data_IF_123741390468
#
_entry.id   IF_123741390468
#
_cell.length_a   1.000
_cell.length_b   1.000
_cell.length_c   1.000
_cell.angle_alpha   90.00
_cell.angle_beta   90.00
_cell.angle_gamma   90.00
#
_symmetry.space_group_name_H-M   'P 1'
#
loop_
_entity.id
_entity.type
_entity.pdbx_description
1 polymer ?
#
# COMPACT_ATOMS: atom_id res chain seq x y z
N UNK A 1 -9.45 23.14 12.76
CA UNK A 1 -10.01 22.79 14.05
C UNK A 1 -11.63 21.56 14.20
N UNK A 2 -11.27 20.68 14.64
CA UNK A 2 -12.50 19.61 14.41
C UNK A 2 -12.56 18.63 15.58
N UNK A 3 -13.53 18.76 16.91
CA UNK A 3 -12.91 17.82 18.00
C UNK A 3 -14.25 16.48 17.62
N UNK A 4 -13.49 15.14 17.52
CA UNK A 4 -14.24 14.20 17.47
C UNK A 4 -14.98 13.25 18.57
N UNK A 5 -15.89 13.82 19.29
CA UNK A 5 -16.33 13.30 20.71
C UNK A 5 -16.03 11.94 20.91
N UNK A 6 -16.53 11.14 19.81
CA UNK A 6 -16.39 9.71 19.99
C UNK A 6 -14.79 9.24 20.32
N UNK A 7 -13.96 9.98 19.76
CA UNK A 7 -11.95 9.45 19.60
C UNK A 7 -11.51 10.23 21.21
N UNK A 8 -12.19 11.29 21.48
CA UNK A 8 -11.62 11.76 22.77
C UNK A 8 -11.24 10.48 24.02
N UNK A 9 -10.45 10.77 24.34
CA UNK A 9 -9.76 9.54 25.21
C UNK A 9 -9.58 9.81 26.53
N UNK A 10 -10.06 10.99 27.00
CA UNK A 10 -10.33 11.04 28.26
C UNK A 10 -11.88 11.26 28.19
N UNK A 11 -12.47 10.43 29.41
CA UNK A 11 -13.65 10.42 29.07
C UNK A 11 -14.55 11.13 30.27
N UNK A 12 -13.77 12.47 31.12
CA UNK A 12 -14.23 13.37 31.40
C UNK A 12 -14.76 14.59 30.40
N UNK A 13 -13.28 15.35 29.62
CA UNK A 13 -14.03 16.03 28.46
C UNK A 13 -14.57 15.20 27.66
N UNK A 14 -14.88 14.09 27.41
CA UNK A 14 -16.20 13.20 26.29
C UNK A 14 -17.54 13.78 27.06
N UNK A 15 -17.40 13.15 28.09
CA UNK A 15 -18.56 13.64 28.66
C UNK A 15 -18.93 15.18 28.73
N UNK A 16 -18.29 16.03 29.65
CA UNK A 16 -18.80 17.22 29.04
C UNK A 16 -19.03 18.02 27.81
N UNK A 17 -18.10 17.44 26.51
CA UNK A 17 -18.32 17.43 25.38
C UNK A 17 -20.02 17.19 24.43
N UNK A 18 -20.83 15.94 25.11
CA UNK A 18 -21.87 15.70 25.26
C UNK A 18 -23.09 17.05 25.36
N UNK A 19 -23.48 17.25 24.52
CA UNK A 19 -24.82 18.30 24.98
C UNK A 19 -24.40 19.64 24.80
N UNK A 20 -22.61 19.83 24.44
CA UNK A 20 -22.37 21.05 24.46
C UNK A 20 -23.26 22.08 23.04
N UNK A 21 -23.25 22.95 23.49
CA UNK A 21 -24.28 23.81 22.40
C UNK A 21 -22.78 24.98 22.56
N UNK A 22 -23.27 26.27 20.98
CA UNK A 22 -22.72 26.97 20.59
C UNK A 22 -22.18 28.01 21.03
N UNK A 23 -21.30 28.18 21.43
CA UNK A 23 -20.43 29.56 22.48
C UNK A 23 -20.41 28.84 23.70
N UNK A 24 -20.33 27.20 24.12
CA UNK A 24 -19.74 26.80 25.32
C UNK A 24 -18.01 26.75 24.79
N UNK A 25 -17.53 27.00 26.22
CA UNK A 25 -15.86 26.65 26.10
C UNK A 25 -15.51 25.50 26.36
N UNK A 26 -14.63 24.85 26.48
CA UNK A 26 -13.83 23.97 26.59
C UNK A 26 -12.22 24.13 27.06
N UNK A 27 -11.71 23.72 28.55
CA UNK A 27 -10.32 23.69 28.27
C UNK A 27 -10.25 21.98 27.88
N UNK A 28 -9.10 21.85 26.45
CA UNK A 28 -9.04 20.62 26.34
C UNK A 28 -7.64 20.10 25.86
N UNK A 29 -6.67 19.79 26.33
CA UNK A 29 -5.87 18.60 25.93
C UNK A 29 -5.70 18.50 24.58
N UNK A 30 -4.55 18.51 23.63
CA UNK A 30 -5.02 18.11 22.22
C UNK A 30 -4.43 16.41 22.02
N UNK A 31 -3.84 16.05 23.31
CA UNK A 31 -2.97 14.87 23.84
C UNK A 31 -4.48 13.91 24.02
N UNK A 32 -5.33 14.37 24.40
CA UNK A 32 -6.52 13.64 25.24
C UNK A 32 -7.76 13.89 24.10
N UNK A 33 -7.82 14.15 22.92
CA UNK A 33 -8.60 13.94 21.93
C UNK A 33 -8.47 12.91 21.19
N UNK A 34 -7.72 12.27 20.56
CA UNK A 34 -7.90 11.05 19.84
C UNK A 34 -6.33 10.18 20.45
N UNK A 35 -6.12 9.14 19.99
CA UNK A 35 -5.44 7.85 20.23
C UNK A 35 -4.74 8.22 18.73
N UNK A 36 -5.20 8.45 17.87
CA UNK A 36 -4.74 8.87 16.48
C UNK A 36 -3.85 10.15 16.41
N UNK A 37 -2.73 10.61 16.01
CA UNK A 37 -1.87 11.98 15.65
C UNK A 37 -2.93 12.96 14.81
N UNK A 38 -2.91 12.15 13.71
CA UNK A 38 -3.84 12.85 12.63
C UNK A 38 -5.14 13.50 13.45
N UNK A 39 -5.93 12.58 14.22
CA UNK A 39 -7.09 13.59 14.83
C UNK A 39 -6.85 14.44 15.61
N UNK A 40 -6.06 14.49 16.02
CA UNK A 40 -5.05 15.46 17.46
C UNK A 40 -4.65 16.68 16.59
N UNK A 41 -3.82 16.76 15.33
CA UNK A 41 -3.83 17.56 14.63
C UNK A 41 -4.50 18.84 13.85
N UNK A 42 -5.75 17.84 13.69
CA UNK A 42 -7.15 18.22 12.94
C UNK A 42 -7.74 19.14 14.13
N UNK A 43 -7.72 18.24 15.40
CA UNK A 43 -8.37 19.13 17.01
C UNK A 43 -7.91 20.35 16.67
N UNK A 44 -6.69 20.36 16.49
CA UNK A 44 -5.66 21.81 16.81
C UNK A 44 -5.90 23.07 15.51
N UNK A 45 -5.88 22.41 14.25
CA UNK A 45 -5.77 22.85 13.26
C UNK A 45 -4.34 23.28 12.14
N UNK A 46 -3.49 22.21 12.84
CA UNK A 46 -2.10 22.36 12.93
C UNK A 46 -1.55 21.21 12.35
N UNK A 47 -0.21 20.92 11.70
CA UNK A 47 0.26 19.62 10.78
C UNK A 47 0.64 18.71 11.85
N UNK A 48 0.39 17.27 11.52
CA UNK A 48 1.39 16.04 12.11
C UNK A 48 2.49 16.61 12.93
N UNK A 49 3.34 16.98 12.13
CA UNK A 49 5.01 17.34 12.84
C UNK A 49 4.97 18.61 13.81
N UNK A 50 4.31 19.30 13.63
CA UNK A 50 3.88 20.38 14.68
C UNK A 50 3.48 20.12 16.52
N UNK A 51 2.85 19.34 16.07
CA UNK A 51 2.17 18.34 17.12
C UNK A 51 3.18 17.81 18.53
N UNK A 52 4.46 17.76 17.91
CA UNK A 52 5.55 17.68 18.85
C UNK A 52 5.63 18.81 20.18
N UNK A 53 5.87 19.90 19.53
CA UNK A 53 5.90 20.71 19.79
C UNK A 53 4.92 21.15 21.02
N UNK A 54 3.89 20.75 21.06
CA UNK A 54 3.18 21.15 21.33
C UNK A 54 2.38 20.73 22.56
N UNK A 55 2.67 21.39 23.98
CA UNK A 55 2.67 20.68 25.51
C UNK A 55 1.45 21.27 26.11
N UNK A 56 0.49 22.54 25.72
CA UNK A 56 -0.22 23.62 26.15
C UNK A 56 -1.63 23.24 26.00
N UNK A 57 -2.31 23.50 26.94
CA UNK A 57 -3.87 23.27 27.02
C UNK A 57 -4.47 24.16 26.34
N UNK A 58 -5.35 24.40 25.64
CA UNK A 58 -5.77 25.33 24.72
C UNK A 58 -7.98 25.25 25.15
N UNK A 59 -8.13 26.60 25.23
CA UNK A 59 -9.80 26.81 25.40
C UNK A 59 -10.20 26.81 23.65
N UNK A 60 -11.39 25.79 23.84
CA UNK A 60 -12.23 25.49 22.46
C UNK A 60 -13.36 26.63 22.75
N UNK A 61 -13.53 27.21 21.46
CA UNK A 61 -15.16 27.76 22.15
C UNK A 61 -15.92 26.92 20.52
N UNK A 62 -16.63 25.98 21.28
CA UNK A 62 -18.23 25.54 20.13
C UNK A 62 -18.88 26.48 19.14
N UNK A 63 -18.36 26.54 17.70
CA UNK A 63 -18.36 27.29 16.75
C UNK A 63 -20.26 26.58 16.02
N UNK A 64 -19.89 25.17 15.89
CA UNK A 64 -20.62 24.65 15.29
C UNK A 64 -20.76 22.82 15.89
N UNK A 65 -21.66 22.41 15.80
CA UNK A 65 -22.07 20.97 16.29
C UNK A 65 -22.75 20.29 15.07
N UNK A 66 -22.10 19.49 14.17
CA UNK A 66 -22.34 18.51 13.12
C UNK A 66 -22.87 17.53 13.66
N UNK A 67 -24.00 16.71 13.49
CA UNK A 67 -23.84 15.32 13.92
C UNK A 67 -23.86 14.43 12.75
N UNK A 68 -23.12 13.45 12.34
CA UNK A 68 -23.20 12.57 11.16
C UNK A 68 -24.41 11.80 11.77
N UNK A 69 -25.22 11.50 10.80
CA UNK A 69 -26.25 10.51 10.81
C UNK A 69 -26.18 9.77 9.67
N UNK A 70 -26.42 8.33 10.20
CA UNK A 70 -26.28 7.47 8.64
C UNK A 70 -27.54 7.46 7.87
N UNK A 71 -27.07 8.00 6.61
CA UNK A 71 -28.06 8.07 5.35
C UNK A 71 -28.34 6.26 5.27
N UNK A 72 -30.19 6.71 4.88
CA UNK A 72 -30.61 5.36 4.32
C UNK A 72 -29.75 4.70 2.89
N UNK A 73 -29.83 3.40 3.02
CA UNK A 73 -29.11 2.62 1.93
C UNK A 73 -30.63 2.53 0.71
N UNK A 74 -30.00 3.61 0.12
CA UNK A 74 -31.25 4.15 -0.92
C UNK A 74 -30.51 4.73 -1.86
N UNK A 75 -31.01 5.13 -3.49
CA UNK A 75 -30.94 5.14 -4.26
C UNK A 75 -30.27 6.43 -4.29
N UNK A 76 -30.51 7.72 -3.57
CA UNK A 76 -29.52 8.25 -2.88
C UNK A 76 -27.94 8.36 -2.54
N UNK A 77 -27.42 7.17 -2.03
CA UNK A 77 -26.52 7.13 -1.59
C UNK A 77 -25.55 6.45 -2.38
N UNK A 78 -26.58 5.66 -3.46
CA UNK A 78 -25.81 4.69 -4.64
C UNK A 78 -25.07 5.90 -5.40
N UNK A 79 -26.03 6.83 -5.92
CA UNK A 79 -25.78 7.84 -6.53
C UNK A 79 -24.49 8.66 -6.31
N UNK A 80 -23.93 8.65 -5.17
CA UNK A 80 -23.50 9.52 -4.58
C UNK A 80 -22.07 9.00 -4.31
N UNK A 81 -22.04 7.49 -3.41
CA UNK A 81 -20.76 6.53 -4.17
C UNK A 81 -20.30 6.23 -5.40
N UNK A 82 -21.43 5.48 -6.01
CA UNK A 82 -21.00 4.77 -7.39
C UNK A 82 -21.07 5.66 -8.74
N UNK A 83 -21.49 6.54 -8.10
CA UNK A 83 -22.22 7.93 -9.70
C UNK A 83 -23.91 7.43 -9.81
N UNK A 84 -24.17 8.06 -10.70
CA UNK A 84 -25.67 7.90 -11.08
C UNK A 84 -25.41 6.32 -11.95
N UNK A 85 -27.25 5.88 -11.93
CA UNK A 85 -27.04 4.32 -12.76
C UNK A 85 -26.19 3.23 -12.52
N UNK A 86 -24.98 3.64 -11.81
CA UNK A 86 -23.84 2.33 -11.88
C UNK A 86 -24.57 0.79 -10.62
N UNK A 87 -25.30 1.26 -9.69
CA UNK A 87 -25.99 0.54 -8.67
C UNK A 87 -27.54 0.98 -8.53
N UNK A 88 -28.83 -0.40 -8.62
CA UNK A 88 -29.71 0.18 -8.80
C UNK A 88 -30.60 -0.65 -7.15
N UNK A 89 -29.49 -1.36 -6.70
CA UNK A 89 -30.31 -1.98 -5.17
C UNK A 89 -29.54 -2.14 -3.94
N UNK A 90 -29.58 -2.24 -2.62
CA UNK A 90 -28.73 -2.24 -2.02
C UNK A 90 -28.17 -3.87 -2.30
N UNK A 91 -28.80 -5.18 -2.72
CA UNK A 91 -27.89 -6.26 -2.89
C UNK A 91 -26.69 -6.15 -4.39
N UNK A 92 -27.12 -4.94 -4.96
CA UNK A 92 -25.98 -4.51 -6.24
C UNK A 92 -24.59 -3.75 -5.26
N UNK A 93 -25.30 -2.49 -3.71
CA UNK A 93 -24.33 -2.19 -3.59
C UNK A 93 -23.37 -2.79 -2.77
N UNK A 94 -24.25 -3.95 -1.99
CA UNK A 94 -22.94 -4.63 -1.26
C UNK A 94 -22.11 -5.51 -1.60
N UNK A 95 -22.74 -6.07 -2.91
CA UNK A 95 -21.93 -6.82 -3.77
C UNK A 95 -20.81 -5.63 -4.12
N UNK A 96 -20.77 -4.56 -5.16
CA UNK A 96 -19.92 -3.48 -5.35
C UNK A 96 -18.82 -3.16 -4.13
N UNK A 97 -19.23 -2.64 -3.26
CA UNK A 97 -18.41 -3.01 -2.19
C UNK A 97 -17.64 -4.04 -1.64
N UNK A 98 -18.34 -5.17 -2.01
CA UNK A 98 -16.99 -6.51 -1.66
C UNK A 98 -16.14 -6.26 -2.41
N UNK A 99 -16.45 -6.10 -4.25
CA UNK A 99 -15.69 -6.34 -5.02
C UNK A 99 -14.58 -5.26 -5.01
N UNK A 100 -15.16 -3.52 -4.77
CA UNK A 100 -13.57 -3.19 -4.45
C UNK A 100 -13.31 -3.25 -3.25
N UNK A 101 -13.75 -3.96 -2.17
CA UNK A 101 -12.37 -5.01 -0.96
C UNK A 101 -11.61 -6.04 -1.46
N UNK A 102 -12.68 -6.75 -2.61
CA UNK A 102 -11.91 -7.86 -2.58
C UNK A 102 -10.70 -7.40 -3.44
N UNK A 103 -10.79 -6.33 -4.73
CA UNK A 103 -9.66 -6.04 -5.81
C UNK A 103 -8.01 -5.80 -4.93
N UNK A 104 -8.02 -5.01 -3.66
CA UNK A 104 -7.15 -5.23 -2.37
C UNK A 104 -6.67 -6.61 -1.90
N UNK A 105 -8.11 -7.10 -1.68
CA UNK A 105 -6.85 -8.44 -1.33
C UNK A 105 -6.56 -9.66 -1.56
N UNK A 106 -7.04 -9.35 -3.41
CA UNK A 106 -6.64 -10.20 -3.96
C UNK A 106 -4.97 -9.65 -4.31
N UNK A 107 -4.77 -8.58 -4.64
CA UNK A 107 -3.44 -8.14 -4.27
C UNK A 107 -2.73 -8.84 -3.63
N UNK A 108 -2.84 -8.62 -2.08
CA UNK A 108 -2.76 -8.63 -0.87
C UNK A 108 -2.29 -10.28 -1.32
N UNK A 109 -2.73 -11.27 -1.53
CA UNK A 109 -3.32 -12.63 -1.78
C UNK A 109 -1.98 -13.27 -2.46
N UNK A 110 -1.85 -12.51 -3.68
CA UNK A 110 -0.76 -12.66 -4.82
C UNK A 110 0.49 -12.13 -4.09
N UNK A 111 0.29 -11.72 -3.43
CA UNK A 111 2.26 -11.04 -2.87
C UNK A 111 2.27 -12.17 -1.65
N UNK A 112 1.44 -12.39 -1.18
CA UNK A 112 1.35 -13.44 0.26
C UNK A 112 1.81 -14.84 -0.88
N UNK A 113 1.31 -15.56 -1.64
CA UNK A 113 2.16 -16.52 -2.32
C UNK A 113 2.96 -16.36 -2.86
N UNK A 114 3.89 -15.24 -3.46
CA UNK A 114 5.09 -14.76 -3.95
C UNK A 114 6.12 -15.12 -3.27
N UNK A 115 5.69 -14.59 -1.81
CA UNK A 115 6.74 -14.72 -0.63
C UNK A 115 6.47 -15.88 -0.05
N UNK A 116 5.82 -16.67 -0.42
CA UNK A 116 5.91 -18.42 0.03
C UNK A 116 6.45 -18.89 -0.80
N UNK A 117 6.68 -19.11 -2.10
CA UNK A 117 7.33 -19.34 -2.84
C UNK A 117 8.58 -18.97 -2.62
N UNK A 118 9.14 -17.46 -2.48
CA UNK A 118 10.49 -17.76 -2.31
C UNK A 118 10.96 -18.14 -1.01
N UNK A 119 10.72 -18.18 -0.07
CA UNK A 119 10.86 -18.85 1.02
C UNK A 119 10.91 -20.37 0.90
N UNK A 120 9.68 -21.12 0.75
CA UNK A 120 10.22 -22.31 0.05
C UNK A 120 11.26 -22.60 -0.73
N UNK A 121 11.29 -22.19 -1.58
CA UNK A 121 12.67 -22.33 -2.37
C UNK A 121 14.19 -21.57 -1.89
N UNK A 122 14.03 -20.79 -1.70
CA UNK A 122 14.97 -20.57 -0.54
C UNK A 122 15.85 -21.28 0.55
N UNK A 123 14.28 -22.02 1.09
CA UNK A 123 14.86 -22.93 2.02
C UNK A 123 15.16 -24.52 2.00
N UNK A 124 15.04 -24.81 0.11
CA UNK A 124 14.73 -25.94 -0.11
C UNK A 124 15.95 -26.17 -1.11
N UNK A 125 16.19 -24.85 -1.78
CA UNK A 125 17.80 -25.23 -2.42
C UNK A 125 19.14 -24.72 -1.35
N UNK A 126 18.50 -24.13 -0.68
CA UNK A 126 19.96 -23.76 0.71
C UNK A 126 21.03 -23.20 -0.37
N UNK A 127 20.88 -22.71 -1.07
CA UNK A 127 22.19 -21.93 -1.92
C UNK A 127 23.22 -21.71 -0.44
N UNK A 128 24.39 -21.71 -0.95
CA UNK A 128 25.96 -21.36 -0.49
C UNK A 128 26.08 -19.88 -1.21
N UNK A 129 26.50 -19.21 -0.69
CA UNK A 129 26.71 -18.21 -1.37
C UNK A 129 28.43 -17.68 -0.89
N UNK A 130 29.71 -17.10 -1.62
CA UNK A 130 30.70 -16.82 -1.00
C UNK A 130 30.77 -15.79 -0.29
N UNK A 131 30.56 -16.03 0.68
CA UNK A 131 29.94 -14.84 1.87
C UNK A 131 30.89 -13.66 2.08
N UNK A 132 32.25 -14.12 2.24
CA UNK A 132 33.61 -13.54 2.34
C UNK A 132 34.12 -12.80 1.52
N UNK A 133 34.03 -13.01 -0.31
CA UNK A 133 33.93 -12.36 -1.06
C UNK A 133 32.94 -11.04 -1.20
N UNK A 134 31.96 -11.79 -1.24
CA UNK A 134 30.65 -10.50 -1.48
C UNK A 134 30.86 -9.51 -0.58
N UNK A 135 30.95 -9.96 1.10
CA UNK A 135 31.09 -8.79 2.02
C UNK A 135 32.50 -7.71 1.37
N UNK A 136 33.65 -8.00 0.98
CA UNK A 136 34.75 -7.54 0.12
C UNK A 136 34.14 -6.79 -0.69
N UNK A 137 33.58 -7.53 -2.01
CA UNK A 137 32.69 -6.74 -2.72
C UNK A 137 31.86 -5.51 -2.50
N UNK A 138 30.84 -5.54 -1.89
CA UNK A 138 30.05 -4.35 -1.00
C UNK A 138 31.21 -3.36 -0.51
N UNK A 139 32.03 -3.71 -0.29
CA UNK A 139 33.04 -2.48 0.26
C UNK A 139 33.49 -1.73 -0.45
N UNK A 140 34.59 -2.75 -1.81
CA UNK A 140 34.94 -2.11 -2.89
C UNK A 140 33.84 -1.13 -4.02
N UNK A 141 32.76 -1.64 -4.47
CA UNK A 141 31.89 -1.33 -5.25
C UNK A 141 31.02 -0.30 -4.74
N UNK A 142 31.11 0.08 -3.42
CA UNK A 142 29.96 1.28 -3.10
C UNK A 142 30.82 2.27 -3.00
N UNK A 143 30.48 3.67 -3.15
CA UNK A 143 31.11 4.96 -3.29
C UNK A 143 31.16 5.34 -2.10
N UNK A 144 30.29 4.94 -1.22
CA UNK A 144 30.76 5.38 0.20
C UNK A 144 31.01 4.35 0.99
N UNK A 145 31.77 4.92 2.02
CA UNK A 145 32.37 3.67 2.68
C UNK A 145 31.48 3.40 3.80
N UNK A 146 30.84 1.83 3.22
CA UNK A 146 29.93 1.38 4.58
C UNK A 146 31.13 0.74 6.06
N UNK A 147 30.45 0.93 6.81
CA UNK A 147 31.39 0.17 8.18
C UNK A 147 31.27 -1.25 8.01
N UNK A 148 32.25 -2.09 8.78
CA UNK A 148 31.84 -3.20 8.74
C UNK A 148 30.63 -3.98 9.74
N UNK A 149 30.15 -2.70 10.61
CA UNK A 149 28.98 -3.44 11.22
C UNK A 149 27.87 -3.00 10.85
N UNK A 150 27.66 -1.97 9.80
CA UNK A 150 26.71 -1.88 8.62
C UNK A 150 26.64 -3.27 7.97
N UNK A 151 27.98 -4.08 7.44
CA UNK A 151 27.52 -4.62 6.54
C UNK A 151 27.13 -6.05 7.08
N UNK A 152 27.54 -6.15 8.13
CA UNK A 152 26.88 -7.71 8.95
C UNK A 152 25.68 -7.49 9.84
N UNK A 153 24.82 -6.13 9.43
CA UNK A 153 23.47 -5.96 9.78
C UNK A 153 22.80 -6.41 8.69
N UNK A 154 23.02 -5.62 7.24
CA UNK A 154 22.44 -6.18 6.17
C UNK A 154 22.63 -7.36 5.46
N UNK A 155 24.13 -7.55 5.12
CA UNK A 155 24.30 -8.51 4.05
C UNK A 155 23.57 -10.31 4.53
N UNK A 156 22.93 -10.63 5.68
CA UNK A 156 22.00 -11.43 5.18
C UNK A 156 20.92 -10.83 4.39
N UNK A 157 20.38 -9.63 4.52
CA UNK A 157 19.45 -9.21 3.44
C UNK A 157 19.26 -9.46 2.33
N UNK A 158 20.95 -9.00 2.20
CA UNK A 158 21.38 -8.35 0.52
C UNK A 158 22.00 -10.21 -0.13
N UNK A 159 21.69 -11.20 0.98
CA UNK A 159 22.46 -12.34 0.89
C UNK A 159 21.12 -13.18 0.14
N UNK A 160 20.05 -12.83 0.85
CA UNK A 160 18.58 -13.61 0.54
C UNK A 160 18.14 -13.11 -1.12
N UNK A 161 18.39 -11.46 -0.85
CA UNK A 161 17.84 -11.13 -2.42
C UNK A 161 18.68 -11.18 -3.44
N UNK A 162 20.02 -11.79 -3.19
CA UNK A 162 21.09 -11.99 -4.06
C UNK A 162 20.37 -13.47 -4.65
N UNK A 163 20.37 -14.65 -3.53
CA UNK A 163 19.95 -15.67 -3.80
C UNK A 163 18.88 -15.92 -4.75
N UNK A 164 17.95 -14.82 -4.14
CA UNK A 164 16.52 -14.81 -4.94
C UNK A 164 16.17 -14.50 -6.30
N UNK A 165 17.01 -13.59 -6.60
CA UNK A 165 17.34 -13.57 -8.00
C UNK A 165 18.10 -14.33 -8.70
N UNK A 166 19.02 -15.12 -8.12
CA UNK A 166 19.61 -16.48 -8.55
C UNK A 166 18.82 -17.40 -9.31
N UNK A 167 17.46 -17.67 -8.33
CA UNK A 167 16.46 -18.46 -8.44
C UNK A 167 15.77 -17.63 -9.40
N UNK A 168 15.16 -16.52 -9.56
CA UNK A 168 14.50 -15.78 -10.55
C UNK A 168 15.25 -16.21 -11.74
N UNK A 169 16.38 -15.54 -12.26
CA UNK A 169 17.40 -15.82 -12.96
C UNK A 169 17.23 -17.32 -13.90
N UNK A 170 17.25 -17.94 -12.93
CA UNK A 170 17.45 -19.90 -13.40
C UNK A 170 16.35 -19.96 -14.08
N UNK A 171 15.00 -19.28 -13.19
CA UNK A 171 13.37 -19.91 -13.95
C UNK A 171 13.26 -19.64 -14.56
N UNK A 172 13.70 -18.16 -15.62
CA UNK A 172 13.52 -17.19 -16.49
C UNK A 172 14.13 -18.24 -17.87
N UNK A 173 15.42 -18.79 -17.43
CA UNK A 173 16.31 -19.60 -18.13
C UNK A 173 15.88 -20.91 -18.80
N UNK A 174 15.22 -21.28 -17.85
CA UNK A 174 14.63 -23.03 -18.23
C UNK A 174 12.97 -22.72 -18.62
N UNK A 175 12.40 -21.83 -18.67
CA UNK A 175 11.39 -21.68 -19.09
C UNK A 175 11.20 -20.84 -20.48
N UNK A 176 12.43 -20.57 -20.78
CA UNK A 176 12.66 -19.32 -22.03
C UNK A 176 11.80 -18.03 -22.11
N UNK A 177 11.68 -17.59 -21.29
CA UNK A 177 10.85 -16.14 -20.88
C UNK A 177 11.34 -15.57 -21.46
N UNK A 178 10.52 -15.00 -22.39
CA UNK A 178 10.75 -13.67 -23.14
C UNK A 178 10.13 -12.52 -22.99
N UNK A 179 10.54 -11.19 -23.09
CA UNK A 179 9.45 -10.18 -22.79
C UNK A 179 9.93 -9.02 -24.24
N UNK A 180 9.26 -9.44 -25.08
CA UNK A 180 8.87 -8.22 -26.28
C UNK A 180 8.67 -6.76 -25.93
N UNK A 181 9.71 -6.32 -26.92
CA UNK A 181 9.45 -4.51 -26.68
C UNK A 181 7.92 -4.15 -26.71
N UNK A 182 7.30 -4.61 -27.56
CA UNK A 182 5.78 -4.54 -27.85
C UNK A 182 5.00 -5.04 -26.57
N UNK A 183 5.15 -5.47 -25.59
CA UNK A 183 4.70 -6.03 -24.13
C UNK A 183 5.19 -4.99 -23.45
N UNK A 184 6.10 -4.85 -23.33
CA UNK A 184 7.04 -3.83 -22.22
C UNK A 184 5.96 -1.94 -22.53
N UNK A 185 5.95 -2.10 -23.86
CA UNK A 185 5.51 -0.39 -24.17
C UNK A 185 3.48 -0.92 -23.63
N UNK A 186 2.71 -1.66 -24.12
CA UNK A 186 1.69 -2.18 -23.61
C UNK A 186 1.18 -1.90 -21.87
N UNK A 187 2.56 -2.63 -21.56
CA UNK A 187 2.37 -2.96 -19.90
C UNK A 187 2.63 -1.28 -19.24
N UNK A 188 3.65 -0.44 -20.01
CA UNK A 188 4.08 0.62 -19.69
C UNK A 188 2.71 1.73 -19.81
N UNK A 189 1.85 1.74 -20.85
CA UNK A 189 0.47 1.95 -21.25
C UNK A 189 -0.08 1.85 -19.64
N UNK A 190 -0.40 0.34 -19.88
CA UNK A 190 -1.22 0.55 -18.74
C UNK A 190 -1.02 0.85 -17.29
N UNK A 191 0.49 0.58 -16.56
CA UNK A 191 0.66 1.83 -15.61
C UNK A 191 0.73 3.30 -15.61
N UNK A 192 0.54 3.61 -16.69
CA UNK A 192 0.60 5.00 -17.32
C UNK A 192 -1.01 5.73 -16.91
N UNK A 193 -1.78 4.58 -16.96
CA UNK A 193 -3.38 4.95 -17.28
C UNK A 193 -3.79 4.43 -15.37
N UNK A 194 -2.86 3.77 -15.41
CA UNK A 194 -3.47 3.04 -13.75
C UNK A 194 -3.18 4.82 -12.89
N UNK A 195 -1.71 4.93 -13.40
CA UNK A 195 -1.60 6.86 -12.36
C UNK A 195 -2.64 7.49 -12.14
N UNK A 196 -2.78 7.82 -14.09
CA UNK A 196 -3.94 8.67 -14.35
C UNK A 196 -5.11 8.90 -13.66
N UNK A 197 -5.74 7.55 -13.33
CA UNK A 197 -6.87 7.17 -12.90
C UNK A 197 -6.97 7.33 -11.67
N UNK A 198 -5.70 7.33 -11.02
CA UNK A 198 -5.43 7.71 -9.79
C UNK A 198 -5.28 9.21 -9.24
N UNK A 199 -5.18 9.79 -10.38
CA UNK A 199 -5.36 11.86 -9.73
C UNK A 199 -6.26 12.02 -10.36
N UNK A 200 -7.31 11.06 -10.53
CA UNK A 200 -8.73 12.00 -11.10
C UNK A 200 -8.62 12.00 -12.73
N UNK A 201 -7.74 11.81 -13.79
CA UNK A 201 -7.21 12.64 -14.97
C UNK A 201 -7.94 11.73 -15.65
N UNK A 202 -8.98 12.51 -16.75
CA UNK A 202 -9.30 11.46 -17.80
C UNK A 202 -8.76 10.78 -18.67
N UNK A 203 -9.23 10.04 -19.34
CA UNK A 203 -8.87 9.35 -20.51
C UNK A 203 -7.92 9.99 -21.64
N UNK A 204 -6.96 9.47 -22.11
CA UNK A 204 -6.30 9.88 -23.10
C UNK A 204 -6.11 8.85 -24.39
N UNK A 205 -6.28 9.66 -25.29
CA UNK A 205 -6.66 8.42 -26.66
C UNK A 205 -5.00 7.91 -26.93
N UNK A 206 -5.00 6.80 -27.23
CA UNK A 206 -4.19 5.74 -27.36
C UNK A 206 -2.81 6.18 -28.16
N UNK A 207 -2.91 6.91 -28.89
CA UNK A 207 -1.56 7.28 -29.50
C UNK A 207 -1.18 7.94 -29.02
N UNK A 208 -1.67 9.33 -27.88
CA UNK A 208 -0.67 10.06 -27.03
C UNK A 208 -0.14 9.31 -25.78
N UNK A 209 -0.98 8.09 -25.34
CA UNK A 209 -0.41 6.97 -24.42
C UNK A 209 0.88 6.30 -24.90
N UNK A 210 0.74 5.82 -26.25
CA UNK A 210 1.55 5.41 -26.91
C UNK A 210 2.96 6.24 -26.74
N UNK A 211 2.92 7.01 -27.13
CA UNK A 211 3.82 8.16 -27.26
C UNK A 211 4.93 8.59 -25.48
N UNK A 212 3.81 8.56 -24.95
CA UNK A 212 4.48 8.97 -23.64
C UNK A 212 5.30 7.47 -22.97
N UNK A 213 4.28 6.73 -23.05
CA UNK A 213 4.83 4.96 -22.48
C UNK A 213 6.44 4.97 -23.23
N UNK A 214 6.62 5.32 -24.59
CA UNK A 214 7.90 5.23 -25.45
C UNK A 214 8.69 6.12 -24.50
N UNK A 215 8.62 7.39 -24.67
CA UNK A 215 9.43 8.33 -23.77
C UNK A 215 9.59 7.98 -22.09
N UNK A 216 9.27 7.22 -21.56
CA UNK A 216 9.23 6.74 -20.25
C UNK A 216 9.98 5.72 -20.90
N UNK A 217 10.49 4.92 -21.48
CA UNK A 217 11.19 3.74 -21.91
C UNK A 217 12.44 4.22 -22.62
N UNK A 218 12.95 5.35 -23.26
CA UNK A 218 14.14 6.38 -22.92
C UNK A 218 14.51 6.32 -22.23
N UNK A 219 14.20 6.47 -20.98
CA UNK A 219 14.71 6.29 -19.61
C UNK A 219 15.29 5.04 -19.33
N UNK A 220 17.07 4.41 -19.46
CA UNK A 220 17.07 2.92 -19.10
C UNK A 220 16.85 2.41 -17.86
N UNK A 221 16.53 3.46 -16.62
CA UNK A 221 16.37 2.92 -14.96
C UNK A 221 15.24 2.31 -15.07
N UNK A 222 13.86 3.56 -15.59
CA UNK A 222 12.72 3.47 -15.63
C UNK A 222 12.36 1.76 -17.05
N UNK A 223 12.96 2.19 -17.73
CA UNK A 223 12.80 0.80 -18.76
C UNK A 223 13.28 -0.58 -17.86
N UNK A 224 14.52 -0.38 -17.27
CA UNK A 224 14.83 -1.80 -16.22
C UNK A 224 14.03 -2.04 -15.66
N UNK A 225 13.43 -1.30 -14.77
CA UNK A 225 12.18 -1.49 -13.63
C UNK A 225 11.34 -1.92 -14.63
N UNK A 226 10.54 -1.64 -15.26
CA UNK A 226 9.63 -2.62 -16.30
C UNK A 226 9.71 -3.67 -16.70
N UNK A 227 10.66 -3.88 -17.28
CA UNK A 227 11.14 -4.85 -18.00
C UNK A 227 11.11 -6.11 -16.42
N UNK A 228 12.07 -5.86 -15.48
CA UNK A 228 11.76 -7.19 -13.93
C UNK A 228 10.42 -6.51 -13.77
N UNK A 229 9.19 -6.04 -13.52
CA UNK A 229 8.01 -5.97 -13.31
C UNK A 229 7.40 -6.79 -14.19
N UNK A 230 7.44 -7.09 -15.48
CA UNK A 230 6.76 -7.64 -16.39
C UNK A 230 7.67 -9.61 -16.18
N UNK A 231 8.89 -9.52 -16.06
CA UNK A 231 9.41 -10.56 -15.67
C UNK A 231 8.79 -11.19 -14.26
N UNK A 232 8.43 -10.33 -13.37
CA UNK A 232 8.02 -10.76 -12.34
C UNK A 232 6.67 -11.24 -12.18
N UNK A 233 5.59 -10.40 -13.10
CA UNK A 233 4.64 -11.18 -13.66
C UNK A 233 4.63 -12.25 -14.47
N UNK A 234 5.30 -12.61 -15.30
CA UNK A 234 5.36 -13.54 -16.21
C UNK A 234 6.03 -14.85 -15.24
N UNK A 235 6.71 -14.92 -14.23
CA UNK A 235 6.77 -15.65 -13.22
C UNK A 235 6.16 -16.13 -12.18
N UNK A 236 5.31 -15.66 -11.94
CA UNK A 236 4.52 -15.26 -10.97
C UNK A 236 3.10 -16.43 -11.19
N UNK A 237 3.00 -16.35 -12.97
CA UNK A 237 1.92 -17.19 -13.99
C UNK A 237 2.70 -18.64 -14.58
N UNK A 238 3.94 -18.41 -14.19
CA UNK A 238 4.62 -19.81 -13.96
C UNK A 238 4.94 -21.08 -12.71
N UNK A 239 4.77 -19.80 -11.21
CA UNK A 239 4.29 -20.31 -10.30
C UNK A 239 2.92 -20.80 -10.12
N UNK A 240 1.96 -20.08 -10.19
CA UNK A 240 0.73 -20.63 -10.30
C UNK A 240 0.48 -21.64 -11.01
N UNK A 241 1.06 -22.01 -12.57
CA UNK A 241 0.77 -23.12 -13.26
C UNK A 241 1.37 -24.22 -12.70
N UNK A 242 2.53 -24.12 -12.01
CA UNK A 242 3.47 -25.07 -11.89
C UNK A 242 3.34 -25.73 -10.17
N UNK A 243 3.08 -24.96 -9.46
CA UNK A 243 2.74 -25.26 -7.64
C UNK A 243 1.01 -25.48 -7.49
N UNK A 244 0.88 -26.73 -7.01
CA UNK A 244 -0.26 -27.21 -6.77
C UNK A 244 -0.41 -25.71 -5.42
N UNK A 245 -1.58 -25.01 -5.66
CA UNK A 245 -2.40 -24.14 -4.79
C UNK A 245 -3.43 -24.90 -4.07
N UNK A 246 -3.43 -24.96 -2.85
CA UNK A 246 -4.39 -25.09 -1.53
C UNK A 246 -5.28 -23.79 -1.52
N UNK A 247 -6.29 -24.16 -1.54
CA UNK A 247 -7.64 -22.53 -1.39
C UNK A 247 -7.84 -22.81 0.30
N UNK A 248 -7.44 -21.44 0.58
CA UNK A 248 -8.45 -21.74 2.65
C UNK A 248 -8.57 -20.43 2.73
N UNK A 249 -9.88 -21.08 2.80
CA UNK A 249 -11.04 -19.62 3.53
C UNK A 249 -10.52 -19.47 4.63
N UNK A 250 -10.58 -17.87 5.10
CA UNK A 250 -10.43 -17.52 6.34
C UNK A 250 -10.68 -16.32 6.21
N UNK A 251 -11.32 -15.57 7.54
CA UNK A 251 -12.24 -14.52 7.80
C UNK A 251 -10.40 -13.10 7.48
N UNK A 252 -11.29 -12.20 7.39
CA UNK A 252 -10.69 -10.65 7.41
C UNK A 252 -9.81 -10.64 8.29
N UNK A 253 -10.07 -10.84 9.60
CA UNK A 253 -8.80 -10.52 10.95
C UNK A 253 -7.73 -11.31 10.51
N UNK A 254 -7.83 -12.72 10.31
CA UNK A 254 -6.64 -13.63 10.28
C UNK A 254 -5.97 -13.17 8.65
N UNK A 255 -6.21 -13.12 7.92
CA UNK A 255 -5.93 -12.09 6.60
C UNK A 255 -4.90 -11.39 6.62
N UNK A 256 -5.30 -10.12 7.34
CA UNK A 256 -4.62 -8.99 7.94
C UNK A 256 -3.53 -9.62 8.92
N UNK A 257 -3.46 -10.46 9.69
CA UNK A 257 -2.71 -10.86 10.63
C UNK A 257 -2.09 -11.75 10.43
N UNK A 258 -1.93 -12.64 8.82
CA UNK A 258 -1.19 -13.30 7.89
C UNK A 258 -0.19 -12.42 6.84
N UNK A 259 -0.60 -11.63 6.38
CA UNK A 259 0.10 -10.45 5.74
C UNK A 259 0.71 -9.32 6.22
N UNK A 260 0.22 -9.16 7.87
CA UNK A 260 1.11 -8.35 8.57
C UNK A 260 2.64 -9.11 9.06
N UNK A 261 1.93 -10.01 9.60
CA UNK A 261 3.34 -11.23 10.21
C UNK A 261 4.63 -11.20 9.12
N UNK A 262 4.76 -10.27 8.25
CA UNK A 262 5.56 -11.07 7.03
C UNK A 262 6.31 -9.75 7.29
N UNK A 263 5.83 -8.26 7.76
CA UNK A 263 6.79 -7.13 8.04
C UNK A 263 7.57 -7.32 9.24
#
# INVERSE_FOLDING_TARGET
>A
SVIIIKSVTDKKLQKELVGAKKGDTFKVNPKSVSEHQTDQAEALGVDVSQLKSIISQFNYTVEKVNRVIPTELNQELFDKVFGPETVKSEKEFRAKIAEELNKGLLVDSENKFINDVQEELLKSLNLKLPDAFLKKWIVASNEKPISSEQIEAEYDQYAKGLKWQLIKNKIIELNDVKVAAEEVVDYTKGLLMQQMQGMGMGDIDDERLSETANNVLQNQEEARRIYEMLYDSKLKDIYKSTFKLKEKEIDYENFVSLVNKQK
#
